data_IF_109230859817
#
_entry.id   IF_109230859817
#
_cell.length_a   1.000
_cell.length_b   1.000
_cell.length_c   1.000
_cell.angle_alpha   90.00
_cell.angle_beta   90.00
_cell.angle_gamma   90.00
#
_symmetry.space_group_name_H-M   'P 1'
#
loop_
_entity.id
_entity.type
_entity.pdbx_description
1 polymer ?
#
# COMPACT_ATOMS: atom_id res chain seq x y z
N UNK A 1 -44.00 49.67 -47.53
CA UNK A 1 -43.03 49.52 -46.06
C UNK A 1 -43.19 48.81 -44.87
N UNK A 2 -44.61 48.15 -44.89
CA UNK A 2 -45.05 47.34 -43.96
C UNK A 2 -44.55 45.99 -43.46
N UNK A 3 -44.39 45.18 -44.49
CA UNK A 3 -43.88 43.73 -44.81
C UNK A 3 -42.09 43.68 -44.30
N UNK A 4 -41.31 44.48 -44.40
CA UNK A 4 -40.12 44.44 -43.90
C UNK A 4 -40.18 44.11 -42.73
N UNK A 5 -40.99 45.11 -41.75
CA UNK A 5 -40.77 45.10 -40.51
C UNK A 5 -41.51 43.64 -39.54
N UNK A 6 -42.24 43.29 -40.35
CA UNK A 6 -42.69 42.00 -39.85
C UNK A 6 -42.21 41.06 -39.92
N UNK A 7 -41.32 40.51 -40.99
CA UNK A 7 -40.12 39.59 -41.85
C UNK A 7 -38.84 39.44 -40.27
N UNK A 8 -39.02 41.13 -40.50
CA UNK A 8 -37.48 41.12 -39.08
C UNK A 8 -37.84 40.91 -37.81
N UNK A 9 -39.01 40.84 -36.99
CA UNK A 9 -39.34 40.86 -35.84
C UNK A 9 -39.74 39.28 -35.56
N UNK A 10 -40.27 38.78 -36.74
CA UNK A 10 -40.37 36.96 -36.69
C UNK A 10 -39.06 36.32 -36.58
N UNK A 11 -37.74 36.88 -37.52
CA UNK A 11 -36.65 36.30 -37.71
C UNK A 11 -36.05 36.49 -36.14
N UNK A 12 -36.25 37.74 -35.31
CA UNK A 12 -36.11 38.24 -33.92
C UNK A 12 -36.21 37.42 -32.90
N UNK A 13 -37.42 37.39 -33.30
CA UNK A 13 -38.54 36.24 -32.13
C UNK A 13 -37.86 34.21 -32.13
N UNK A 14 -37.71 34.40 -33.54
CA UNK A 14 -37.06 32.80 -33.60
C UNK A 14 -36.02 32.47 -33.37
N UNK A 15 -34.85 33.69 -33.18
CA UNK A 15 -34.00 33.19 -32.76
C UNK A 15 -33.61 33.41 -30.87
N UNK A 16 -34.47 33.91 -30.33
CA UNK A 16 -34.51 33.78 -28.50
C UNK A 16 -34.93 32.36 -28.29
N UNK A 17 -35.03 31.22 -28.60
CA UNK A 17 -35.65 29.86 -28.59
C UNK A 17 -34.74 29.03 -28.47
N UNK A 18 -33.66 29.11 -29.16
CA UNK A 18 -32.06 28.12 -29.50
C UNK A 18 -31.39 28.12 -28.17
N UNK A 19 -31.46 29.06 -27.34
CA UNK A 19 -30.60 28.77 -25.86
C UNK A 19 -30.45 28.04 -24.59
N UNK A 20 -31.33 27.25 -24.70
CA UNK A 20 -32.29 26.60 -23.35
C UNK A 20 -32.12 25.21 -23.37
N UNK A 21 -31.23 24.66 -24.60
CA UNK A 21 -31.64 22.80 -24.38
C UNK A 21 -30.20 21.92 -24.30
N UNK A 22 -29.20 22.75 -23.32
CA UNK A 22 -28.24 21.79 -23.40
C UNK A 22 -27.29 21.70 -21.81
N UNK A 23 -28.06 22.22 -21.08
CA UNK A 23 -26.97 22.17 -19.73
C UNK A 23 -27.38 21.15 -18.96
N UNK A 24 -28.34 20.23 -19.21
CA UNK A 24 -28.46 18.74 -18.72
C UNK A 24 -27.52 17.45 -19.52
N UNK A 25 -27.58 17.89 -20.64
CA UNK A 25 -27.23 16.97 -21.54
C UNK A 25 -25.94 16.31 -21.14
N UNK A 26 -25.03 17.30 -21.23
CA UNK A 26 -23.33 16.51 -20.72
C UNK A 26 -23.35 16.17 -19.24
N UNK A 27 -24.06 16.56 -18.54
CA UNK A 27 -24.12 15.90 -16.81
C UNK A 27 -24.68 14.44 -16.76
N UNK A 28 -25.75 13.95 -17.97
CA UNK A 28 -26.16 12.71 -17.74
C UNK A 28 -24.87 12.01 -18.00
N UNK A 29 -24.80 11.22 -16.56
CA UNK A 29 -23.86 9.72 -16.95
C UNK A 29 -24.03 8.51 -17.56
N UNK A 30 -23.34 8.35 -18.81
CA UNK A 30 -23.81 7.43 -19.18
C UNK A 30 -24.50 5.97 -18.56
N UNK A 31 -25.73 5.97 -19.36
CA UNK A 31 -26.59 4.51 -18.20
C UNK A 31 -25.82 3.34 -18.38
N UNK A 32 -24.80 2.92 -19.52
CA UNK A 32 -23.75 2.01 -19.58
C UNK A 32 -22.48 2.09 -18.59
N UNK A 33 -22.38 3.37 -17.92
CA UNK A 33 -20.99 3.20 -16.97
C UNK A 33 -21.33 3.50 -15.59
N UNK A 34 -21.39 2.62 -14.98
CA UNK A 34 -21.48 2.44 -12.85
C UNK A 34 -20.57 3.59 -12.19
N UNK A 35 -21.07 4.54 -12.22
CA UNK A 35 -19.80 5.67 -11.56
C UNK A 35 -19.69 5.02 -10.03
N UNK A 36 -18.64 5.49 -9.74
CA UNK A 36 -18.61 4.88 -8.33
C UNK A 36 -18.67 5.26 -7.17
N UNK A 37 -19.53 6.34 -7.15
CA UNK A 37 -19.93 6.58 -5.86
C UNK A 37 -21.78 5.83 -5.86
N UNK A 38 -21.98 4.97 -6.88
CA UNK A 38 -23.21 4.05 -7.04
C UNK A 38 -22.51 2.46 -6.75
N UNK A 39 -20.90 2.47 -7.40
CA UNK A 39 -20.62 1.00 -7.18
C UNK A 39 -20.49 0.75 -5.84
N UNK A 40 -19.57 1.23 -5.13
CA UNK A 40 -19.25 1.61 -3.41
C UNK A 40 -20.41 1.18 -2.27
N UNK A 41 -21.56 0.81 -2.78
CA UNK A 41 -22.62 1.05 -1.91
C UNK A 41 -22.81 -0.85 -1.54
N UNK A 42 -21.94 -1.41 -1.60
CA UNK A 42 -22.10 -2.88 -1.13
C UNK A 42 -20.56 -3.45 -0.61
N UNK A 43 -20.65 -4.45 0.29
CA UNK A 43 -19.60 -4.66 1.00
C UNK A 43 -19.06 -6.03 -0.10
N UNK A 44 -19.45 -6.88 -0.79
CA UNK A 44 -18.96 -7.23 -2.02
C UNK A 44 -18.19 -6.62 -2.98
N UNK A 45 -18.49 -5.45 -3.53
CA UNK A 45 -17.78 -4.59 -4.20
C UNK A 45 -16.43 -4.20 -3.39
N UNK A 46 -16.69 -3.88 -2.37
CA UNK A 46 -15.15 -3.36 -1.38
C UNK A 46 -14.21 -4.22 -1.54
N UNK A 47 -15.16 -5.95 -1.34
CA UNK A 47 -14.23 -7.59 -1.41
C UNK A 47 -13.32 -7.17 -2.92
N UNK A 48 -14.27 -7.60 -3.83
CA UNK A 48 -14.33 -7.36 -5.25
C UNK A 48 -12.82 -6.87 -5.70
N UNK A 49 -12.83 -4.90 -5.26
CA UNK A 49 -11.94 -4.44 -5.34
C UNK A 49 -10.39 -4.61 -4.34
N UNK A 50 -10.41 -5.29 -3.16
CA UNK A 50 -9.44 -5.47 -2.37
C UNK A 50 -8.88 -6.98 -3.18
N UNK A 51 -9.37 -7.75 -3.43
CA UNK A 51 -9.48 -9.22 -4.27
C UNK A 51 -8.47 -9.26 -5.24
N UNK A 52 -9.03 -8.12 -6.31
CA UNK A 52 -7.93 -7.44 -7.65
C UNK A 52 -6.28 -6.98 -7.14
N UNK A 53 -6.13 -6.38 -6.24
CA UNK A 53 -5.48 -5.96 -5.87
C UNK A 53 -4.27 -6.94 -4.91
N UNK A 54 -4.08 -8.02 -4.76
CA UNK A 54 -3.44 -9.05 -3.90
C UNK A 54 -2.38 -9.80 -4.75
N UNK A 55 -3.10 -9.99 -6.37
CA UNK A 55 -1.88 -10.45 -7.21
C UNK A 55 -1.30 -9.59 -7.69
N UNK A 56 -1.77 -7.86 -7.04
CA UNK A 56 -0.68 -6.97 -7.76
C UNK A 56 0.65 -6.49 -6.86
N UNK A 57 0.44 -6.92 -5.69
CA UNK A 57 0.72 -6.08 -4.62
C UNK A 57 1.35 -7.31 -4.00
N UNK A 58 0.95 -8.64 -3.29
CA UNK A 58 1.57 -9.28 -2.60
C UNK A 58 2.43 -10.10 -3.24
N UNK A 59 3.79 -11.06 -2.85
CA UNK A 59 4.38 -11.76 -3.32
C UNK A 59 3.34 -13.00 -3.71
N UNK A 60 3.76 -13.46 -4.90
CA UNK A 60 3.08 -15.19 -4.89
C UNK A 60 4.46 -15.76 -5.76
N UNK A 61 4.16 -17.15 -5.42
CA UNK A 61 4.81 -18.43 -6.08
C UNK A 61 4.23 -17.68 -7.72
N UNK A 62 5.81 -17.76 -8.42
CA UNK A 62 5.36 -17.95 -9.97
C UNK A 62 5.49 -19.57 -10.30
N UNK A 63 4.77 -19.52 -11.38
CA UNK A 63 4.47 -20.91 -12.27
C UNK A 63 6.13 -21.55 -12.63
N UNK A 64 6.70 -22.56 -12.66
CA UNK A 64 7.66 -23.12 -13.46
C UNK A 64 8.97 -23.21 -12.75
N UNK A 65 9.91 -22.21 -13.30
CA UNK A 65 11.34 -21.97 -12.80
C UNK A 65 11.75 -21.20 -11.86
N UNK A 66 10.45 -20.29 -11.85
CA UNK A 66 10.88 -19.03 -10.84
C UNK A 66 10.71 -19.02 -10.08
N UNK A 67 9.52 -19.76 -9.16
CA UNK A 67 9.52 -20.46 -7.44
C UNK A 67 9.75 -19.06 -6.72
N UNK A 68 8.49 -18.23 -7.00
CA UNK A 68 7.88 -17.00 -6.42
C UNK A 68 9.72 -16.07 -6.07
N UNK A 69 9.54 -15.87 -4.61
CA UNK A 69 10.51 -15.16 -4.14
C UNK A 69 12.36 -15.75 -4.27
N UNK A 70 12.28 -16.52 -4.50
CA UNK A 70 13.55 -17.83 -4.90
C UNK A 70 14.72 -16.97 -5.51
N UNK A 71 13.96 -15.81 -6.86
CA UNK A 71 15.50 -15.66 -7.42
C UNK A 71 15.68 -14.27 -6.46
N UNK A 72 15.07 -13.70 -5.31
CA UNK A 72 15.66 -12.79 -4.34
C UNK A 72 16.50 -12.90 -3.99
N UNK A 73 17.00 -14.10 -3.29
CA UNK A 73 18.13 -14.57 -3.05
C UNK A 73 19.07 -14.82 -3.99
N UNK A 74 19.33 -14.76 -5.87
CA UNK A 74 20.04 -15.07 -6.43
C UNK A 74 20.87 -13.47 -7.04
N UNK A 75 20.50 -12.55 -6.15
CA UNK A 75 21.09 -11.13 -6.41
C UNK A 75 21.76 -10.50 -5.18
N UNK A 76 21.69 -11.41 -3.74
CA UNK A 76 22.71 -11.09 -2.64
C UNK A 76 23.44 -12.09 -2.78
N UNK A 77 24.50 -12.27 -1.84
CA UNK A 77 25.62 -13.07 -1.36
C UNK A 77 24.98 -14.42 -0.80
N UNK A 78 24.16 -14.94 -1.06
CA UNK A 78 23.56 -16.24 0.20
C UNK A 78 23.07 -17.18 -1.35
N UNK A 79 23.19 -16.47 -2.51
CA UNK A 79 22.91 -17.39 -3.45
C UNK A 79 23.61 -16.81 -4.81
N UNK A 80 24.19 -17.84 -6.14
CA UNK A 80 24.56 -17.24 -7.73
C UNK A 80 24.11 -17.74 -8.60
N UNK A 81 23.69 -17.28 -9.22
CA UNK A 81 23.06 -17.69 -10.57
C UNK A 81 24.23 -18.20 -11.36
N UNK A 82 23.96 -19.19 -12.30
CA UNK A 82 24.81 -19.55 -13.41
C UNK A 82 24.95 -18.60 -13.69
N UNK A 83 25.08 -17.81 -14.25
CA UNK A 83 25.34 -16.06 -14.62
C UNK A 83 26.04 -15.55 -13.65
N UNK A 84 26.98 -15.46 -12.87
CA UNK A 84 26.98 -14.35 -11.68
C UNK A 84 26.59 -13.15 -12.42
N UNK A 85 25.63 -12.44 -11.28
CA UNK A 85 25.05 -11.14 -11.57
C UNK A 85 26.60 -9.96 -11.66
N UNK A 86 26.02 -9.27 -12.56
CA UNK A 86 26.79 -7.86 -12.17
C UNK A 86 26.87 -7.22 -11.16
N UNK A 87 26.06 -7.24 -10.38
CA UNK A 87 26.06 -6.63 -9.38
C UNK A 87 27.15 -6.19 -8.16
N UNK A 88 28.29 -7.39 -7.75
CA UNK A 88 29.19 -7.33 -7.48
C UNK A 88 30.34 -6.81 -8.44
N UNK A 89 30.43 -5.93 -9.88
CA UNK A 89 30.87 -5.40 -10.09
C UNK A 89 31.11 -3.94 -10.63
N UNK A 90 32.21 -3.32 -10.58
CA UNK A 90 32.03 -1.51 -10.18
C UNK A 90 31.24 -0.79 -11.24
N UNK A 91 30.70 -1.49 -12.41
CA UNK A 91 30.09 -1.37 -13.34
C UNK A 91 28.52 -0.32 -13.05
N UNK A 92 28.11 -1.36 -12.07
CA UNK A 92 26.55 -1.76 -11.51
C UNK A 92 25.69 -0.76 -10.84
N UNK A 93 26.61 -0.08 -9.80
CA UNK A 93 27.13 0.75 -8.76
C UNK A 93 26.99 2.55 -9.45
N UNK A 94 26.68 2.52 -10.85
CA UNK A 94 26.06 3.66 -11.36
C UNK A 94 24.73 3.68 -11.20
N UNK A 95 24.24 5.01 -11.14
CA UNK A 95 22.73 5.45 -11.13
C UNK A 95 22.53 5.38 -12.68
N UNK A 96 21.46 4.98 -13.21
CA UNK A 96 21.52 4.59 -14.53
C UNK A 96 20.32 6.01 -14.71
N UNK A 97 20.60 6.65 -15.61
CA UNK A 97 20.02 8.14 -16.77
C UNK A 97 18.43 7.73 -16.90
N UNK A 98 18.18 6.39 -17.24
CA UNK A 98 17.06 6.24 -17.78
C UNK A 98 15.78 6.05 -16.74
N UNK A 99 15.10 6.31 -16.98
CA UNK A 99 13.71 6.27 -16.48
C UNK A 99 13.51 4.54 -16.26
N UNK A 100 13.28 4.87 -14.58
CA UNK A 100 13.29 3.40 -14.72
C UNK A 100 11.30 3.34 -14.10
N UNK A 101 10.99 2.13 -14.60
CA UNK A 101 9.34 1.25 -14.41
C UNK A 101 8.94 1.63 -12.73
N UNK A 102 9.93 1.50 -11.87
CA UNK A 102 9.93 1.45 -10.54
C UNK A 102 9.19 3.01 -9.82
N UNK A 103 9.61 4.10 -10.85
CA UNK A 103 8.75 5.27 -10.41
C UNK A 103 7.44 5.65 -10.81
N UNK A 104 6.49 4.54 -10.29
CA UNK A 104 5.25 4.84 -11.12
C UNK A 104 4.43 4.53 -9.47
N UNK A 105 3.22 5.07 -9.39
CA UNK A 105 2.16 5.57 -8.81
C UNK A 105 0.68 4.24 -9.00
N UNK A 106 0.70 3.69 -9.93
CA UNK A 106 -0.67 2.98 -10.15
C UNK A 106 -1.49 2.18 -8.95
N UNK A 107 -0.74 1.43 -8.11
CA UNK A 107 -1.05 1.02 -7.52
C UNK A 107 -1.81 1.80 -6.27
N UNK A 108 -1.24 2.44 -6.25
CA UNK A 108 -1.15 3.44 -5.28
C UNK A 108 -2.17 4.44 -5.17
N UNK A 109 -2.39 4.72 -6.58
CA UNK A 109 -3.78 5.53 -7.01
C UNK A 109 -4.38 4.25 -7.08
N UNK A 110 -4.40 3.34 -8.08
CA UNK A 110 -6.00 2.12 -7.54
C UNK A 110 -6.20 1.87 -6.39
N UNK A 111 -5.42 1.93 -4.88
CA UNK A 111 -5.97 1.50 -3.76
C UNK A 111 -6.59 3.27 -3.13
N UNK A 112 -6.08 4.12 -3.43
CA UNK A 112 -6.54 5.88 -2.78
C UNK A 112 -7.86 5.92 -3.45
N UNK A 113 -7.85 5.33 -4.91
CA UNK A 113 -9.46 5.72 -5.48
C UNK A 113 -10.67 4.93 -4.52
N UNK A 114 -10.62 3.40 -4.24
CA UNK A 114 -11.04 2.92 -3.57
C UNK A 114 -11.06 3.37 -2.40
N UNK A 115 -10.27 3.61 -1.32
CA UNK A 115 -10.25 4.06 -0.32
C UNK A 115 -11.06 5.38 -0.29
N UNK A 116 -10.74 6.61 -1.32
CA UNK A 116 -11.66 7.88 -1.32
C UNK A 116 -13.25 7.83 -2.05
N UNK A 117 -13.36 6.28 -2.14
CA UNK A 117 -15.26 6.62 -2.62
C UNK A 117 -15.66 5.52 -1.46
N UNK A 118 -14.85 4.74 -0.60
CA UNK A 118 -15.64 3.97 0.35
C UNK A 118 -15.75 4.69 1.35
N UNK A 119 -14.52 5.28 2.11
CA UNK A 119 -14.58 6.14 3.37
C UNK A 119 -15.52 6.57 3.53
N UNK A 120 -15.90 7.99 2.75
CA UNK A 120 -17.06 8.77 3.02
C UNK A 120 -18.41 7.96 3.31
N UNK A 121 -18.71 6.91 2.74
CA UNK A 121 -19.70 6.05 2.34
C UNK A 121 -19.61 5.20 4.30
N UNK A 122 -17.96 4.63 4.41
CA UNK A 122 -18.72 4.17 5.61
C UNK A 122 -18.52 4.69 7.02
N UNK A 123 -18.40 6.88 6.88
CA UNK A 123 -18.53 7.44 7.94
C UNK A 123 -17.29 7.88 7.55
N UNK A 124 -16.40 8.55 7.52
CA UNK A 124 -15.04 9.13 7.44
C UNK A 124 -15.07 9.85 6.05
N UNK A 125 -15.80 11.32 6.06
CA UNK A 125 -16.46 12.03 5.23
C UNK A 125 -15.12 12.49 4.36
N UNK A 126 -13.97 12.68 4.99
CA UNK A 126 -12.29 13.46 4.50
C UNK A 126 -11.71 12.20 3.94
N UNK A 127 -12.60 11.33 3.77
CA UNK A 127 -11.72 9.87 3.57
C UNK A 127 -10.09 9.91 3.97
N UNK A 128 -9.75 10.51 4.94
CA UNK A 128 -8.20 10.25 5.40
C UNK A 128 -8.16 8.77 6.48
N UNK A 129 -8.84 8.47 6.73
CA UNK A 129 -8.92 7.03 7.74
C UNK A 129 -8.79 7.70 9.39
N UNK A 130 -9.42 9.21 9.63
CA UNK A 130 -9.49 9.43 10.80
C UNK A 130 -10.99 8.48 11.65
N UNK A 131 -12.12 8.60 10.57
CA UNK A 131 -13.08 7.93 11.44
C UNK A 131 -13.56 6.43 10.58
N UNK A 132 -12.98 5.70 11.75
CA UNK A 132 -12.71 4.20 11.34
C UNK A 132 -14.02 3.79 12.46
N UNK A 133 -14.63 4.28 12.97
CA UNK A 133 -15.36 3.32 13.90
C UNK A 133 -17.33 2.84 12.74
N UNK A 134 -17.62 3.02 12.09
CA UNK A 134 -18.64 2.54 10.82
C UNK A 134 -19.72 3.05 11.46
N UNK A 135 -19.89 4.35 12.85
CA UNK A 135 -20.90 4.74 12.85
C UNK A 135 -22.17 5.01 12.09
N UNK A 136 -21.59 5.92 11.52
CA UNK A 136 -22.10 6.34 10.20
C UNK A 136 -22.39 5.51 8.80
N UNK A 137 -22.21 4.06 8.88
CA UNK A 137 -21.73 3.66 7.17
C UNK A 137 -23.31 3.23 6.78
N UNK A 138 -23.30 3.86 5.37
CA UNK A 138 -24.15 3.58 4.42
C UNK A 138 -23.86 2.22 3.46
N UNK A 139 -22.86 1.35 3.30
CA UNK A 139 -22.55 0.63 2.97
C UNK A 139 -23.53 -0.77 3.27
N UNK A 140 -24.00 -1.62 2.12
CA UNK A 140 -25.04 -2.32 2.56
C UNK A 140 -23.82 -3.90 2.72
N UNK A 141 -24.09 -4.40 3.43
CA UNK A 141 -23.48 -5.84 4.25
C UNK A 141 -23.23 -5.99 5.59
N UNK A 142 -22.51 -7.15 5.75
CA UNK A 142 -21.95 -7.10 7.80
C UNK A 142 -21.04 -5.63 7.94
N UNK A 143 -21.26 -5.41 8.91
CA UNK A 143 -19.99 -4.20 9.33
C UNK A 143 -18.69 -4.94 9.40
N UNK A 144 -18.69 -5.80 10.16
CA UNK A 144 -17.48 -6.92 10.29
C UNK A 144 -16.30 -6.73 9.45
N UNK A 145 -17.67 -7.54 8.13
CA UNK A 145 -16.78 -8.15 6.68
C UNK A 145 -16.28 -6.33 5.69
N UNK A 146 -17.31 -5.24 5.90
CA UNK A 146 -16.87 -4.09 5.39
C UNK A 146 -15.64 -3.37 5.81
N UNK A 147 -15.68 -3.33 7.35
CA UNK A 147 -13.84 -3.15 8.46
C UNK A 147 -13.30 -3.73 7.89
N UNK A 148 -13.27 -5.56 7.65
CA UNK A 148 -12.52 -6.25 7.17
C UNK A 148 -11.60 -5.93 6.12
N UNK A 149 -12.49 -5.58 4.93
CA UNK A 149 -11.98 -5.20 3.11
C UNK A 149 -11.26 -4.01 3.01
N UNK A 150 -12.14 -2.85 3.92
CA UNK A 150 -11.55 -1.43 4.29
C UNK A 150 -10.12 -1.73 4.89
N UNK A 151 -9.92 -2.71 6.07
CA UNK A 151 -8.19 -2.80 6.53
C UNK A 151 -7.30 -3.65 5.72
N UNK A 152 -7.64 -4.17 4.76
CA UNK A 152 -7.10 -5.24 3.99
C UNK A 152 -6.53 -3.85 2.71
N UNK A 153 -7.19 -2.88 2.16
CA UNK A 153 -6.66 -1.79 1.68
C UNK A 153 -5.98 -1.42 1.90
N UNK A 154 -6.00 -0.78 3.51
CA UNK A 154 -4.54 0.00 4.01
C UNK A 154 -3.58 -0.74 3.91
N UNK A 155 -3.92 -1.76 4.78
CA UNK A 155 -2.18 -2.97 4.78
C UNK A 155 -1.89 -3.26 3.09
N UNK A 156 -2.58 -3.34 2.24
CA UNK A 156 -1.83 -3.27 0.86
C UNK A 156 -1.74 -2.14 0.24
N UNK A 157 -1.76 -0.68 1.00
CA UNK A 157 -1.16 0.51 0.83
C UNK A 157 0.16 0.49 1.32
N UNK A 158 0.24 0.00 2.27
CA UNK A 158 1.84 0.06 3.15
C UNK A 158 2.33 -0.84 2.83
N UNK A 159 1.96 -2.31 2.23
CA UNK A 159 2.66 -2.70 1.22
C UNK A 159 3.40 -2.56 0.08
N UNK A 160 2.80 -1.66 -0.48
CA UNK A 160 3.17 -0.63 -1.61
C UNK A 160 4.06 0.26 -1.39
N UNK A 161 4.03 1.17 -0.34
CA UNK A 161 4.50 2.28 -0.16
C UNK A 161 5.90 1.80 0.54
N UNK A 162 5.78 0.70 1.39
CA UNK A 162 7.22 -0.71 2.07
C UNK A 162 8.17 -0.60 0.79
N UNK A 163 7.89 -1.44 -0.32
CA UNK A 163 8.16 -1.40 -1.63
C UNK A 163 9.02 -0.15 -2.25
N UNK A 164 8.30 0.66 -2.29
CA UNK A 164 8.93 2.25 -2.81
C UNK A 164 9.75 2.71 -1.84
N UNK A 165 9.52 2.74 -0.42
CA UNK A 165 10.11 3.07 0.50
C UNK A 165 11.66 2.39 0.43
N UNK A 166 11.83 1.23 0.65
CA UNK A 166 12.67 0.42 0.47
C UNK A 166 13.37 0.42 -0.80
N UNK A 167 13.17 1.36 -2.17
CA UNK A 167 13.82 1.49 -3.35
C UNK A 167 14.09 2.76 -3.12
N UNK A 168 13.64 3.83 -2.97
CA UNK A 168 13.89 5.17 -2.98
C UNK A 168 14.20 6.11 -1.75
N UNK A 169 13.56 5.59 -0.31
CA UNK A 169 13.96 6.24 1.00
C UNK A 169 13.11 7.28 1.28
N UNK A 170 13.11 8.45 0.55
CA UNK A 170 12.77 9.66 0.69
C UNK A 170 11.70 9.75 -0.47
N UNK A 171 10.23 9.78 -0.39
CA UNK A 171 8.95 9.19 -1.38
C UNK A 171 7.88 10.02 -1.30
N UNK A 172 7.11 10.61 -2.25
CA UNK A 172 5.69 11.39 -2.10
C UNK A 172 5.11 10.54 -1.28
N UNK A 173 4.47 11.44 0.02
CA UNK A 173 3.18 10.54 0.45
C UNK A 173 1.81 11.14 -0.33
N UNK A 174 0.90 10.29 -0.82
CA UNK A 174 -0.04 10.65 -1.79
C UNK A 174 -1.57 10.09 -1.00
N UNK A 175 -2.48 10.22 -0.53
CA UNK A 175 -3.45 9.13 0.09
C UNK A 175 -4.47 9.44 -0.65
N UNK A 176 -4.75 10.34 -1.86
CA UNK A 176 -6.21 10.22 -2.43
C UNK A 176 -5.36 10.31 -3.68
N UNK A 177 -6.69 10.17 -5.17
CA UNK A 177 -6.37 10.61 -6.41
C UNK A 177 -5.94 11.77 -6.79
N UNK A 178 -4.89 11.74 -7.69
CA UNK A 178 -4.64 12.96 -8.06
C UNK A 178 -5.42 13.93 -9.15
N UNK A 179 -6.04 14.67 -9.55
CA UNK A 179 -6.33 15.46 -10.64
C UNK A 179 -5.06 15.17 -11.71
N UNK A 180 -5.66 14.82 -12.97
CA UNK A 180 -4.16 15.31 -13.90
C UNK A 180 -3.90 16.98 -14.09
N UNK A 181 -3.67 17.54 -13.71
CA UNK A 181 -2.83 18.97 -13.48
C UNK A 181 -1.88 19.14 -12.90
N UNK A 182 -1.38 19.58 -13.56
CA UNK A 182 0.54 19.70 -13.27
C UNK A 182 1.05 20.50 -12.24
N UNK A 183 0.31 21.32 -11.65
CA UNK A 183 0.48 22.19 -10.96
C UNK A 183 0.13 21.37 -8.96
N UNK A 184 -1.19 20.44 -9.17
CA UNK A 184 -1.20 19.31 -8.22
C UNK A 184 -0.16 18.62 -8.35
N UNK A 185 0.38 18.00 -9.51
CA UNK A 185 0.97 17.04 -9.94
C UNK A 185 2.49 17.14 -8.89
N UNK A 186 2.75 18.35 -9.74
CA UNK A 186 4.29 18.65 -9.32
C UNK A 186 4.14 19.20 -7.37
N UNK A 187 3.45 19.20 -6.80
CA UNK A 187 3.02 19.41 -5.50
C UNK A 187 3.38 18.58 -4.37
N UNK A 188 2.40 17.35 -5.41
CA UNK A 188 2.44 15.90 -5.23
C UNK A 188 3.96 15.22 -4.82
N UNK A 189 4.50 15.58 -5.94
CA UNK A 189 5.33 14.72 -5.95
C UNK A 189 6.36 15.21 -5.26
N UNK A 190 6.38 15.87 -3.81
CA UNK A 190 7.33 16.22 -3.13
C UNK A 190 7.32 15.16 -2.36
N UNK A 191 9.15 15.04 -1.99
CA UNK A 191 9.31 13.57 -1.52
C UNK A 191 9.43 14.10 -0.26
N UNK A 192 8.49 13.43 0.80
CA UNK A 192 8.53 13.44 2.52
C UNK A 192 10.10 12.46 2.80
N UNK A 193 10.80 13.24 3.96
CA UNK A 193 12.09 12.53 4.63
C UNK A 193 11.37 11.04 5.06
N UNK A 194 12.08 10.22 4.29
CA UNK A 194 12.17 8.63 4.87
C UNK A 194 11.69 8.11 5.86
N UNK A 195 11.85 8.56 7.18
CA UNK A 195 11.28 7.96 8.43
C UNK A 195 9.87 8.78 8.82
N UNK A 196 9.53 10.14 7.59
CA UNK A 196 8.04 10.37 7.77
C UNK A 196 7.31 8.79 6.86
N UNK A 197 7.98 8.55 5.83
CA UNK A 197 6.82 7.62 5.12
C UNK A 197 7.00 6.11 5.79
N UNK A 198 7.84 5.91 6.53
CA UNK A 198 8.13 4.92 7.33
C UNK A 198 6.77 5.15 8.30
N UNK A 199 6.43 6.05 8.99
CA UNK A 199 5.74 6.89 9.96
C UNK A 199 4.43 6.60 9.65
N UNK A 200 3.91 6.97 8.00
CA UNK A 200 2.98 6.81 7.02
C UNK A 200 2.04 5.38 7.01
N UNK A 201 3.99 4.60 6.46
CA UNK A 201 3.31 2.91 6.28
C UNK A 201 2.83 2.97 7.72
N UNK A 202 3.30 2.81 9.05
CA UNK A 202 3.34 2.07 10.41
C UNK A 202 1.25 3.15 10.67
N UNK A 203 1.14 4.03 10.30
CA UNK A 203 0.03 4.86 10.53
C UNK A 203 -1.08 3.91 9.95
N UNK A 204 -0.75 3.53 8.26
CA UNK A 204 -1.65 2.47 7.73
C UNK A 204 -1.75 1.18 8.36
N UNK A 205 -0.70 0.85 8.92
CA UNK A 205 -0.98 -0.57 9.59
C UNK A 205 -1.36 -0.79 10.70
N UNK A 206 -1.66 0.60 11.75
CA UNK A 206 -2.44 0.63 12.83
C UNK A 206 -3.77 0.66 12.19
N UNK A 207 -4.37 1.58 11.18
CA UNK A 207 -5.40 1.39 10.73
C UNK A 207 -6.02 -0.35 10.38
N UNK A 208 -5.24 -0.98 9.91
CA UNK A 208 -4.95 -2.16 9.24
C UNK A 208 -5.37 -3.33 10.01
N UNK A 209 -4.92 -2.83 11.55
CA UNK A 209 -4.81 -3.84 12.22
C UNK A 209 -6.30 -3.43 12.97
N UNK A 210 -6.54 -2.30 13.43
CA UNK A 210 -8.00 -2.06 13.99
C UNK A 210 -9.13 -2.76 13.19
N UNK A 211 -9.48 -2.24 11.70
CA UNK A 211 -10.21 -2.99 10.98
C UNK A 211 -10.28 -4.18 10.71
N UNK A 212 -9.14 -5.10 10.67
CA UNK A 212 -9.26 -6.82 10.41
C UNK A 212 -8.91 -7.31 11.86
N UNK A 213 -9.15 -6.62 13.18
CA UNK A 213 -9.65 -7.91 14.12
C UNK A 213 -11.30 -7.61 14.27
N UNK A 214 -11.78 -6.95 13.34
CA UNK A 214 -13.54 -6.87 13.18
C UNK A 214 -13.99 -8.40 13.06
N UNK A 215 -13.44 -9.05 12.37
CA UNK A 215 -13.41 -10.33 11.78
C UNK A 215 -12.71 -11.07 11.39
N UNK A 216 -12.90 -12.46 12.15
CA UNK A 216 -11.33 -13.55 11.72
C UNK A 216 -11.85 -14.34 10.63
N UNK A 217 -10.65 -14.27 9.73
CA UNK A 217 -10.64 -14.89 8.44
C UNK A 217 -9.61 -15.61 8.40
N UNK A 218 -10.23 -16.58 7.14
CA UNK A 218 -8.81 -17.52 6.84
C UNK A 218 -7.55 -17.28 6.45
N UNK A 219 -6.31 -17.81 6.81
CA UNK A 219 -5.07 -17.41 6.56
C UNK A 219 -4.96 -17.23 5.21
N UNK A 220 -5.61 -17.39 4.33
CA UNK A 220 -5.86 -17.22 2.67
C UNK A 220 -6.21 -15.63 2.24
N UNK A 221 -6.62 -14.78 3.39
CA UNK A 221 -6.48 -13.40 3.07
C UNK A 221 -5.74 -13.00 4.44
N UNK A 222 -5.71 -10.97 4.22
CA UNK A 222 -5.09 -10.57 5.18
C UNK A 222 -5.91 -10.34 6.11
N UNK A 223 -4.95 -10.78 7.75
CA UNK A 223 -5.68 -10.58 8.83
C UNK A 223 -4.89 -9.37 10.03
N UNK A 224 -4.98 -9.65 11.08
CA UNK A 224 -4.50 -8.44 11.68
C UNK A 224 -3.15 -8.88 12.54
N UNK A 225 -2.93 -10.23 12.36
CA UNK A 225 -1.72 -10.40 12.74
C UNK A 225 -0.54 -10.44 11.57
N UNK A 226 -0.73 -11.06 10.50
CA UNK A 226 -0.09 -10.60 9.51
C UNK A 226 0.43 -9.05 9.23
N UNK A 227 -1.00 -8.04 9.40
CA UNK A 227 -0.28 -6.57 9.57
C UNK A 227 0.33 -6.23 11.19
N UNK A 228 -0.04 -6.94 12.03
CA UNK A 228 1.15 -7.05 13.14
C UNK A 228 2.65 -7.16 12.77
N UNK A 229 2.79 -8.37 12.09
CA UNK A 229 3.95 -8.46 11.87
C UNK A 229 4.57 -8.06 11.05
N UNK A 230 4.03 -7.59 9.73
CA UNK A 230 4.85 -6.37 8.74
C UNK A 230 5.23 -5.14 9.56
N UNK A 231 4.15 -4.29 10.39
CA UNK A 231 4.24 -3.33 10.95
C UNK A 231 5.81 -3.83 12.17
N UNK A 232 6.08 -4.51 12.51
CA UNK A 232 7.28 -5.14 12.98
C UNK A 232 8.69 -5.06 12.33
N UNK A 233 8.15 -5.32 11.15
CA UNK A 233 8.91 -5.86 10.24
C UNK A 233 9.87 -4.22 9.22
N UNK A 234 8.50 -3.57 9.24
CA UNK A 234 8.57 -2.16 8.71
C UNK A 234 9.50 -1.31 9.44
N UNK A 235 8.81 -1.25 11.06
CA UNK A 235 9.53 -0.04 12.06
C UNK A 235 11.29 -0.75 12.64
N UNK A 236 11.35 -1.85 12.76
CA UNK A 236 13.11 -2.82 12.30
C UNK A 236 13.47 -1.79 11.73
N UNK A 237 13.29 -2.17 10.14
CA UNK A 237 14.03 -1.56 9.45
C UNK A 237 14.47 -0.20 9.08
N UNK A 238 13.71 0.48 9.41
CA UNK A 238 13.90 2.20 9.53
C UNK A 238 14.61 2.23 11.01
N UNK A 239 14.54 1.87 12.23
CA UNK A 239 15.02 2.24 13.17
C UNK A 239 16.12 1.32 12.74
N UNK A 240 16.63 0.47 12.70
CA UNK A 240 17.94 -0.16 12.04
C UNK A 240 19.11 0.83 11.02
N UNK A 241 18.30 1.42 9.89
CA UNK A 241 18.62 2.08 9.21
C UNK A 241 19.39 3.45 9.63
N UNK A 242 18.04 3.81 10.53
CA UNK A 242 18.57 5.42 10.96
C UNK A 242 19.65 5.20 11.92
N UNK A 243 19.79 4.08 12.71
CA UNK A 243 20.89 3.90 13.47
C UNK A 243 22.30 3.35 12.74
N UNK A 244 22.26 2.30 11.80
CA UNK A 244 23.47 2.34 10.89
C UNK A 244 24.33 3.45 9.69
N UNK A 245 23.08 3.86 9.61
CA UNK A 245 23.58 4.81 8.38
C UNK A 245 23.52 6.63 9.24
N UNK A 246 23.45 6.76 10.13
CA UNK A 246 23.34 7.91 11.59
C UNK A 246 24.71 9.14 10.77
N UNK A 247 24.35 10.01 10.56
CA UNK A 247 25.27 11.73 9.96
C UNK A 247 25.67 10.91 8.47
N UNK A 248 25.38 10.07 7.94
CA UNK A 248 25.14 9.88 6.14
C UNK A 248 24.01 10.50 5.13
N UNK A 249 24.47 10.81 3.80
CA UNK A 249 23.42 10.77 3.29
C UNK A 249 22.04 10.08 3.07
N UNK A 250 22.35 9.17 3.97
CA UNK A 250 20.64 8.07 3.48
C UNK A 250 19.88 8.50 4.86
N UNK A 251 20.27 9.17 5.62
CA UNK A 251 19.09 9.64 6.51
C UNK A 251 19.09 11.46 6.91
N UNK A 252 17.49 11.82 6.98
CA UNK A 252 17.36 13.16 7.46
C UNK A 252 18.39 13.97 7.77
N UNK A 253 19.02 14.75 7.87
CA UNK A 253 20.02 16.31 8.20
C UNK A 253 20.71 15.05 8.51
N UNK A 254 21.56 14.00 7.85
CA UNK A 254 22.72 13.90 7.79
C UNK A 254 23.76 14.34 6.78
N UNK A 255 24.88 14.28 6.89
CA UNK A 255 25.81 14.93 5.61
C UNK A 255 25.51 14.62 4.51
N UNK A 256 25.14 15.38 3.63
CA UNK A 256 24.56 15.37 2.17
C UNK A 256 23.45 14.77 1.99
N UNK A 257 22.59 14.80 3.16
CA UNK A 257 21.19 14.05 2.74
C UNK A 257 20.72 15.46 1.90
N UNK A 258 20.19 14.48 0.08
CA UNK A 258 19.40 15.68 -1.00
C UNK A 258 18.32 16.64 -0.47
N UNK A 259 17.48 15.65 0.36
CA UNK A 259 16.29 16.37 0.92
C UNK A 259 16.53 17.98 1.42
N UNK A 260 17.79 18.26 1.73
CA UNK A 260 18.17 19.25 2.72
C UNK A 260 18.10 20.62 1.63
N UNK A 261 18.11 20.23 0.29
CA UNK A 261 18.71 21.43 -0.38
C UNK A 261 17.02 21.44 -1.18
N UNK A 262 16.48 21.13 -0.59
CA UNK A 262 14.61 21.37 -0.87
C UNK A 262 14.11 22.26 -0.19
N UNK A 263 13.65 23.09 -0.91
CA UNK A 263 12.52 24.53 0.09
C UNK A 263 12.14 23.90 1.13
N UNK A 264 11.10 22.75 0.52
CA UNK A 264 10.03 22.09 1.39
C UNK A 264 10.68 21.43 2.85
N UNK A 265 11.83 21.01 2.66
CA UNK A 265 12.44 19.74 3.78
C UNK A 265 13.53 20.73 3.98
N UNK A 266 13.87 22.37 4.05
CA UNK A 266 14.71 23.27 4.34
C UNK A 266 15.43 22.92 5.83
N UNK A 267 13.85 23.06 6.37
CA UNK A 267 13.86 23.69 8.14
C UNK A 267 13.31 22.08 8.95
N UNK A 268 13.51 20.65 8.08
CA UNK A 268 12.94 19.72 8.31
C UNK A 268 13.87 19.17 10.18
N UNK A 269 12.96 18.86 10.90
CA UNK A 269 13.24 18.16 12.06
C UNK A 269 12.11 16.58 12.50
N UNK A 270 13.34 16.41 13.05
CA UNK A 270 12.42 14.52 13.19
C UNK A 270 11.74 14.89 14.41
N UNK A 271 9.97 14.01 14.14
CA UNK A 271 9.00 14.00 14.75
C UNK A 271 9.05 13.33 16.24
N UNK A 272 10.39 13.11 16.66
CA UNK A 272 10.50 12.17 17.58
C UNK A 272 12.17 13.79 18.89
N UNK A 273 12.18 14.66 17.95
CA UNK A 273 13.33 15.42 18.10
C UNK A 273 14.53 15.28 18.18
N UNK A 274 14.99 14.42 17.79
CA UNK A 274 16.32 14.14 17.24
C UNK A 274 16.38 12.76 16.81
N UNK A 275 17.55 12.51 15.49
CA UNK A 275 17.72 11.33 15.20
C UNK A 275 17.31 10.12 16.34
N UNK A 276 18.33 10.06 17.02
CA UNK A 276 18.40 8.92 18.38
C UNK A 276 17.20 8.49 19.11
N UNK A 277 16.39 9.92 19.48
CA UNK A 277 14.72 9.26 19.73
C UNK A 277 13.96 8.73 18.49
N UNK A 278 13.86 9.14 17.57
CA UNK A 278 13.54 8.69 16.20
C UNK A 278 13.76 6.97 16.40
N UNK A 279 15.01 6.71 16.15
CA UNK A 279 16.03 5.36 16.45
C UNK A 279 14.97 4.55 17.40
N UNK A 280 14.74 5.10 18.45
CA UNK A 280 14.35 4.00 19.85
C UNK A 280 13.01 4.34 19.57
N UNK A 281 12.22 5.19 18.83
CA UNK A 281 10.51 5.13 18.55
C UNK A 281 10.28 4.05 17.82
N UNK A 282 10.56 3.94 16.62
CA UNK A 282 10.87 2.61 15.75
C UNK A 282 11.37 1.33 16.15
N UNK A 283 12.47 0.75 17.09
CA UNK A 283 12.93 0.07 17.97
C UNK A 283 12.02 -0.53 18.81
N UNK A 284 11.05 0.45 19.52
CA UNK A 284 10.08 0.33 20.92
C UNK A 284 8.82 -0.35 19.75
N UNK A 285 8.50 0.38 19.11
CA UNK A 285 7.55 -0.82 17.99
C UNK A 285 7.55 -1.88 17.73
N UNK A 286 9.17 -1.91 16.87
CA UNK A 286 9.16 -3.17 16.76
C UNK A 286 9.37 -4.38 17.47
N UNK A 287 9.87 -4.19 18.73
CA UNK A 287 9.97 -4.87 19.49
C UNK A 287 8.33 -5.13 20.50
N UNK A 288 8.05 -4.15 20.21
CA UNK A 288 6.08 -4.50 20.93
C UNK A 288 5.73 -5.01 20.19
N UNK A 289 5.59 -5.06 18.83
CA UNK A 289 5.05 -5.79 17.59
C UNK A 289 5.49 -7.47 17.50
N UNK A 290 6.52 -7.54 17.47
CA UNK A 290 7.49 -8.93 17.24
C UNK A 290 6.86 -9.69 18.49
N UNK A 291 6.75 -8.99 19.93
CA UNK A 291 6.59 -9.73 21.12
C UNK A 291 4.92 -10.00 21.37
N UNK A 292 4.67 -9.31 20.56
CA UNK A 292 3.13 -9.84 20.66
C UNK A 292 2.32 -10.70 19.69
N UNK A 293 3.30 -10.98 18.40
CA UNK A 293 3.26 -11.75 17.63
C UNK A 293 3.51 -13.23 18.49
N UNK A 294 5.18 -13.19 18.79
CA UNK A 294 5.77 -14.38 19.49
C UNK A 294 5.75 -15.01 20.88
N UNK A 295 4.62 -14.24 21.64
CA UNK A 295 3.76 -14.70 22.51
C UNK A 295 2.42 -15.40 22.24
N UNK A 296 1.52 -14.86 21.26
CA UNK A 296 0.68 -15.78 20.46
C UNK A 296 1.36 -16.96 19.71
N UNK A 297 2.30 -17.30 19.39
CA UNK A 297 2.44 -18.28 18.02
C UNK A 297 3.74 -19.06 19.29
N UNK A 298 4.00 -18.82 20.51
CA UNK A 298 5.30 -19.95 20.80
C UNK A 298 5.06 -21.23 21.16
N UNK A 299 4.12 -21.53 21.08
CA UNK A 299 3.70 -22.71 21.63
C UNK A 299 3.10 -23.45 19.89
N UNK A 300 2.74 -23.07 18.69
CA UNK A 300 2.00 -23.20 17.45
C UNK A 300 3.36 -23.12 16.33
N UNK A 301 4.55 -22.70 16.94
CA UNK A 301 5.38 -22.80 15.87
C UNK A 301 5.75 -24.97 15.41
N UNK A 302 5.67 -24.67 14.22
CA UNK A 302 5.88 -26.37 13.94
C UNK A 302 7.08 -26.52 14.10
N UNK A 303 7.35 -27.95 15.08
CA UNK A 303 8.58 -28.79 15.27
C UNK A 303 9.22 -28.66 14.11
N UNK A 304 10.98 -28.61 14.51
CA UNK A 304 11.76 -29.05 13.50
C UNK A 304 12.68 -29.80 14.34
N UNK A 305 12.96 -31.34 14.28
CA UNK A 305 13.22 -32.59 14.56
C UNK A 305 14.85 -32.30 13.88
N UNK A 306 15.25 -31.51 12.86
CA UNK A 306 16.69 -31.75 12.45
C UNK A 306 17.04 -32.90 12.08
N UNK A 307 15.85 -33.78 11.38
CA UNK A 307 16.01 -34.83 10.21
C UNK A 307 15.53 -34.42 8.84
N UNK A 308 16.88 -35.15 8.12
CA UNK A 308 16.85 -34.39 6.59
C UNK A 308 16.12 -36.04 6.10
N UNK A 309 14.58 -35.62 6.30
CA UNK A 309 14.32 -36.78 5.25
C UNK A 309 14.39 -36.88 3.84
N UNK A 310 15.17 -38.06 3.29
CA UNK A 310 15.41 -38.55 2.00
C UNK A 310 14.58 -39.55 1.40
N UNK A 311 14.05 -39.84 2.30
CA UNK A 311 12.90 -41.27 1.91
C UNK A 311 11.83 -41.56 2.87
N UNK A 312 10.78 -41.79 2.60
CA UNK A 312 9.36 -42.29 3.19
C UNK A 312 9.79 -42.95 4.23
N UNK A 313 11.01 -43.56 4.62
CA UNK A 313 11.15 -45.04 5.46
C UNK A 313 11.84 -44.23 6.56
N UNK A 314 12.45 -43.01 6.52
CA UNK A 314 12.71 -42.13 7.59
C UNK A 314 11.88 -41.69 8.59
N UNK A 315 12.41 -41.19 9.76
CA UNK A 315 11.30 -40.47 10.78
C UNK A 315 11.18 -39.14 9.98
N UNK A 316 9.53 -38.94 10.42
CA UNK A 316 9.35 -37.44 9.45
C UNK A 316 9.77 -35.97 10.52
N UNK A 317 10.14 -34.98 9.50
CA UNK A 317 10.43 -33.98 10.18
C UNK A 317 9.19 -32.54 9.53
N UNK A 318 8.10 -32.69 10.97
CA UNK A 318 7.38 -31.63 10.32
C UNK A 318 7.49 -30.05 9.53
N UNK A 319 8.52 -29.61 10.12
CA UNK A 319 8.77 -28.43 9.49
C UNK A 319 9.48 -28.53 7.80
N UNK A 320 10.10 -30.11 7.50
CA UNK A 320 10.62 -30.25 6.15
C UNK A 320 9.14 -30.62 5.26
N UNK A 321 8.15 -31.38 6.30
CA UNK A 321 6.16 -31.52 5.49
C UNK A 321 5.98 -29.94 4.82
N UNK A 322 6.07 -29.12 6.16
CA UNK A 322 5.30 -27.89 6.21
C UNK A 322 5.83 -27.58 4.33
N UNK A 323 7.13 -27.16 4.52
CA UNK A 323 7.55 -26.27 3.03
C UNK A 323 7.34 -27.28 1.93
N UNK A 324 7.00 -28.91 2.13
CA UNK A 324 6.31 -29.24 0.94
C UNK A 324 4.61 -29.66 0.67
N UNK A 325 3.60 -29.01 1.75
CA UNK A 325 2.23 -28.65 1.11
C UNK A 325 2.45 -27.66 0.26
N UNK A 326 1.20 -28.26 -0.41
CA UNK A 326 0.77 -27.37 -1.67
C UNK A 326 -0.72 -26.69 -0.64
N UNK A 327 -0.89 -26.86 0.42
CA UNK A 327 -2.17 -26.02 1.19
C UNK A 327 -1.19 -25.61 2.75
N UNK A 328 -0.73 -24.58 3.30
CA UNK A 328 -0.89 -24.17 4.41
C UNK A 328 -1.73 -23.37 4.97
N UNK A 329 -3.19 -23.72 4.75
CA UNK A 329 -3.64 -23.35 5.29
C UNK A 329 -4.05 -23.74 7.01
N UNK A 330 -4.15 -24.95 7.17
CA UNK A 330 -3.73 -25.68 8.49
C UNK A 330 -2.68 -25.91 9.26
N UNK A 331 -1.86 -25.05 9.20
CA UNK A 331 -0.49 -24.66 9.78
C UNK A 331 -0.82 -23.12 10.59
N UNK A 332 -0.46 -23.65 11.70
CA UNK A 332 -0.83 -22.58 12.77
C UNK A 332 -0.08 -21.44 12.70
N UNK A 333 1.32 -21.57 12.69
CA UNK A 333 1.84 -20.43 12.16
C UNK A 333 2.41 -19.73 11.02
N UNK A 334 1.40 -19.79 9.84
CA UNK A 334 1.45 -20.14 9.05
C UNK A 334 -0.04 -18.36 9.25
N UNK A 335 0.70 -17.21 8.66
CA UNK A 335 -0.32 -15.99 9.23
C UNK A 335 -0.75 -15.53 7.96
N UNK A 336 -0.42 -15.55 6.66
CA UNK A 336 -0.87 -15.42 5.56
C UNK A 336 0.00 -15.95 4.39
N UNK A 337 -1.02 -17.09 3.90
CA UNK A 337 -0.45 -18.12 2.58
C UNK A 337 -1.38 -17.63 1.22
#
# INVERSE_FOLDING_TARGET
>A
MKIKHIFLSVLIASSGFIFTACDNYLDEVPEASISPEVYFTEATHIQASADNLYSDILPSHGTGNTYGIYKDDATTDNQIEVTAPNRFTSTLWKVDNAETSNWNFDKIYKINFVLSNVLPNFGDKNADGNDLSGNANTINGDLNSIKHYIGELFFLRACEYFKRYQLFGDFPIITHPLLDDKEALSEASKRSPRNEVARFILSDLDKAITLLKAKNMPTTRINADAAILLKSRVALFEGTWLKYFKNTAFVPNGDGWPGKTKDYNSTYQYPSGNIDSEIDYFLEIAMTASKDIAERYKNRLTENTGVLQQSTNEDANPYFDMFAQEDLSSVDEVLLW
#
